data_IF_275913890931
#
_entry.id   IF_275913890931
#
_cell.length_a   1.000
_cell.length_b   1.000
_cell.length_c   1.000
_cell.angle_alpha   90.00
_cell.angle_beta   90.00
_cell.angle_gamma   90.00
#
_symmetry.space_group_name_H-M   'P 1'
#
loop_
_entity.id
_entity.type
_entity.pdbx_description
1 polymer ?
#
# COMPACT_ATOMS: atom_id res chain seq x y z
N UNK A 1 10.30 29.83 -11.90
CA UNK A 1 12.04 30.02 -11.21
C UNK A 1 11.88 29.89 -9.86
N UNK A 2 11.96 28.58 -9.54
CA UNK A 2 12.59 28.09 -8.06
C UNK A 2 13.59 29.07 -7.30
N UNK A 3 13.28 29.11 -6.43
CA UNK A 3 13.99 29.58 -4.53
C UNK A 3 15.22 28.19 -4.88
N UNK A 4 14.69 27.84 -5.32
CA UNK A 4 15.54 26.13 -5.29
C UNK A 4 16.74 26.10 -5.83
N UNK A 5 17.02 26.98 -7.06
CA UNK A 5 18.22 26.95 -7.64
C UNK A 5 19.33 27.46 -7.40
N UNK A 6 18.90 28.04 -5.90
CA UNK A 6 20.13 29.32 -5.39
C UNK A 6 20.91 28.87 -4.45
N UNK A 7 21.89 28.99 -5.00
CA UNK A 7 23.51 28.18 -4.10
C UNK A 7 24.25 29.30 -3.73
N UNK A 8 23.70 29.41 -2.10
CA UNK A 8 23.90 30.71 -1.27
C UNK A 8 25.82 30.02 -0.61
N UNK A 9 26.61 31.19 -1.15
CA UNK A 9 27.88 30.78 -0.57
C UNK A 9 28.74 32.44 -0.33
N UNK A 10 29.55 31.68 0.98
CA UNK A 10 29.90 33.09 1.96
C UNK A 10 31.63 32.19 1.53
N UNK A 11 32.41 33.79 1.42
CA UNK A 11 33.62 34.42 0.69
C UNK A 11 34.43 34.29 2.24
N UNK A 12 35.51 33.65 1.96
CA UNK A 12 36.40 33.63 3.30
C UNK A 12 37.89 33.46 2.55
N UNK A 13 38.84 35.22 3.52
CA UNK A 13 40.02 35.05 2.67
C UNK A 13 40.85 34.60 3.77
N UNK A 14 42.07 33.58 3.23
CA UNK A 14 43.40 33.34 4.21
C UNK A 14 43.98 34.29 5.05
N UNK A 15 44.64 35.08 3.86
CA UNK A 15 44.83 36.19 4.67
C UNK A 15 44.31 37.43 4.56
N UNK A 16 43.94 37.79 6.09
CA UNK A 16 43.34 39.07 6.42
C UNK A 16 44.33 40.13 6.60
N UNK A 17 45.62 39.78 6.29
CA UNK A 17 46.29 40.87 6.73
C UNK A 17 46.56 41.95 5.71
N UNK A 18 46.66 40.82 4.35
CA UNK A 18 47.03 41.61 3.24
C UNK A 18 45.69 41.63 2.59
N UNK A 19 44.33 41.63 2.70
CA UNK A 19 43.23 41.21 1.99
C UNK A 19 41.93 41.85 2.91
N UNK A 20 41.28 42.31 2.39
CA UNK A 20 39.83 42.84 2.41
C UNK A 20 38.95 42.90 1.74
N UNK A 21 37.93 42.02 1.96
CA UNK A 21 36.09 42.29 0.60
C UNK A 21 35.47 43.51 1.37
N UNK A 22 35.38 44.23 0.27
CA UNK A 22 34.75 45.39 0.43
C UNK A 22 33.30 44.84 -0.13
N UNK A 23 31.85 45.57 0.93
CA UNK A 23 30.73 44.58 0.64
C UNK A 23 30.06 42.92 1.32
N UNK A 24 29.27 42.36 0.62
CA UNK A 24 28.74 41.23 1.33
C UNK A 24 29.77 40.00 0.97
N UNK A 25 30.02 39.80 1.99
CA UNK A 25 30.94 38.30 1.65
C UNK A 25 30.24 37.06 1.21
N UNK A 26 28.87 36.77 1.72
CA UNK A 26 27.66 36.17 1.10
C UNK A 26 26.89 36.70 -0.24
N UNK A 27 27.22 35.94 -1.28
CA UNK A 27 27.10 35.69 -2.48
C UNK A 27 25.54 34.61 -3.14
N UNK A 28 25.80 34.70 -3.93
CA UNK A 28 24.81 33.50 -4.60
C UNK A 28 25.44 32.95 -6.14
N UNK A 29 25.27 31.88 -6.34
CA UNK A 29 25.15 31.42 -8.06
C UNK A 29 24.21 31.22 -8.28
N UNK A 30 23.48 31.65 -9.64
CA UNK A 30 22.42 31.35 -9.92
C UNK A 30 22.46 30.68 -11.79
N UNK A 31 22.21 29.34 -11.45
CA UNK A 31 22.16 28.73 -13.00
C UNK A 31 23.86 27.96 -13.13
N UNK A 32 24.64 28.94 -14.16
CA UNK A 32 26.21 28.69 -14.22
C UNK A 32 26.83 29.86 -14.03
N UNK A 33 26.47 30.79 -13.20
CA UNK A 33 26.89 32.24 -12.79
C UNK A 33 26.72 32.41 -11.78
N UNK A 34 27.95 32.53 -11.04
CA UNK A 34 28.28 33.00 -9.72
C UNK A 34 28.28 34.74 -9.95
N UNK A 35 28.10 35.43 -8.92
CA UNK A 35 28.05 36.83 -8.70
C UNK A 35 29.05 37.17 -7.47
N UNK A 36 30.71 37.59 -8.01
CA UNK A 36 31.67 37.69 -7.18
C UNK A 36 31.74 39.39 -7.09
N UNK A 37 31.77 39.59 -5.47
CA UNK A 37 31.67 40.51 -5.26
C UNK A 37 33.11 41.23 -5.41
N UNK A 38 32.78 42.61 -5.59
CA UNK A 38 33.85 43.73 -5.99
C UNK A 38 35.64 43.28 -5.23
N UNK A 39 36.57 43.07 -5.95
CA UNK A 39 37.73 43.06 -5.23
C UNK A 39 38.39 44.66 -5.45
N UNK A 40 38.53 45.45 -4.53
CA UNK A 40 39.39 46.51 -5.10
C UNK A 40 40.71 46.17 -4.15
N UNK A 41 41.74 46.22 -5.49
CA UNK A 41 43.23 45.83 -4.90
C UNK A 41 43.73 46.20 -6.43
N UNK A 42 45.24 46.50 -6.17
CA UNK A 42 46.15 46.76 -7.66
C UNK A 42 46.61 45.60 -8.63
N UNK A 43 45.68 44.28 -8.42
CA UNK A 43 45.73 43.51 -8.67
C UNK A 43 44.57 43.50 -10.46
N UNK A 44 45.20 43.53 -11.52
CA UNK A 44 44.16 42.84 -12.48
C UNK A 44 43.14 42.01 -12.40
N UNK A 45 41.94 42.20 -13.32
CA UNK A 45 40.91 41.25 -13.55
C UNK A 45 41.57 40.02 -13.91
N UNK A 46 41.29 38.72 -13.01
CA UNK A 46 41.53 37.73 -13.73
C UNK A 46 40.72 36.98 -14.65
N UNK A 47 41.52 37.22 -15.60
CA UNK A 47 40.51 36.63 -16.95
C UNK A 47 40.81 34.91 -17.08
N UNK A 48 39.65 34.52 -16.72
CA UNK A 48 40.03 32.56 -16.80
C UNK A 48 40.42 31.51 -15.26
N UNK A 49 39.91 32.38 -14.57
CA UNK A 49 40.26 31.54 -13.09
C UNK A 49 39.53 30.03 -13.02
N UNK A 50 39.72 28.89 -13.11
CA UNK A 50 39.35 27.84 -12.05
C UNK A 50 39.15 27.83 -10.73
N UNK A 51 38.25 27.76 -9.98
CA UNK A 51 38.48 27.25 -8.75
C UNK A 51 37.99 26.23 -8.38
N UNK A 52 38.69 24.75 -7.86
CA UNK A 52 38.04 23.52 -7.99
C UNK A 52 37.69 23.45 -6.13
N UNK A 53 36.09 23.63 -6.11
CA UNK A 53 35.69 23.30 -4.96
C UNK A 53 35.50 21.77 -4.20
N UNK A 54 36.40 21.69 -3.21
CA UNK A 54 36.18 19.98 -2.76
C UNK A 54 34.49 19.97 -2.24
N UNK A 55 33.51 19.27 -2.70
CA UNK A 55 32.76 19.37 -2.36
C UNK A 55 32.22 17.68 -1.66
N UNK A 56 32.12 17.67 -0.35
CA UNK A 56 32.47 16.06 0.60
C UNK A 56 30.88 15.90 0.47
N UNK A 57 30.20 14.79 -0.02
CA UNK A 57 28.53 14.48 -0.23
C UNK A 57 28.72 13.47 0.93
N UNK A 58 27.87 13.91 2.17
CA UNK A 58 27.61 12.98 3.04
C UNK A 58 26.67 11.64 2.81
N UNK A 59 27.30 10.43 3.23
CA UNK A 59 26.43 9.32 2.68
C UNK A 59 24.72 9.61 3.76
N UNK A 60 24.10 9.04 2.47
CA UNK A 60 22.50 8.91 2.83
C UNK A 60 22.36 7.66 4.14
N UNK A 61 21.42 7.93 5.12
CA UNK A 61 20.56 7.25 6.09
C UNK A 61 20.27 6.47 5.54
N UNK A 62 19.88 5.43 5.14
CA UNK A 62 19.30 4.27 3.94
C UNK A 62 17.72 3.78 4.57
N UNK A 63 17.96 3.88 6.18
CA UNK A 63 16.73 3.74 6.64
C UNK A 63 15.61 4.79 6.72
N UNK A 64 15.97 6.25 6.67
CA UNK A 64 15.02 6.80 6.03
C UNK A 64 15.16 7.93 4.89
N UNK A 65 15.79 7.89 4.17
CA UNK A 65 16.31 8.53 2.98
C UNK A 65 16.30 7.26 1.55
N UNK A 66 15.67 7.21 0.35
CA UNK A 66 16.13 6.50 -0.52
C UNK A 66 16.90 7.67 -1.04
N UNK A 67 17.73 6.82 -1.77
CA UNK A 67 19.28 7.16 -2.78
C UNK A 67 18.92 6.66 -4.16
N UNK A 68 18.60 8.05 -4.98
CA UNK A 68 18.17 7.80 -6.72
C UNK A 68 18.39 9.13 -6.98
N UNK A 69 18.64 8.40 -8.64
CA UNK A 69 18.36 10.03 -9.18
C UNK A 69 16.82 10.72 -9.16
N UNK A 70 16.69 12.16 -9.00
CA UNK A 70 15.23 12.30 -9.17
C UNK A 70 14.97 13.27 -10.05
N UNK A 71 16.44 14.53 -9.90
CA UNK A 71 16.22 15.30 -11.06
C UNK A 71 16.71 15.25 -11.92
N UNK A 72 18.23 15.12 -11.70
CA UNK A 72 18.76 14.86 -12.99
C UNK A 72 20.02 13.39 -13.17
N UNK A 73 20.25 12.76 -14.00
CA UNK A 73 20.39 11.58 -14.33
C UNK A 73 21.99 11.53 -14.12
N UNK A 74 22.71 12.93 -13.73
CA UNK A 74 23.85 13.00 -13.45
C UNK A 74 24.62 12.90 -11.36
N UNK A 75 23.29 12.88 -10.67
CA UNK A 75 23.43 13.29 -9.67
C UNK A 75 22.25 12.72 -8.37
N UNK A 76 22.48 11.30 -7.63
CA UNK A 76 21.68 10.91 -7.14
C UNK A 76 21.49 11.67 -5.79
N UNK A 77 20.40 11.65 -5.23
CA UNK A 77 19.96 12.88 -4.44
C UNK A 77 19.43 12.01 -3.26
N UNK A 78 19.51 12.10 -2.18
CA UNK A 78 19.15 11.29 -0.82
C UNK A 78 17.43 12.56 -0.27
N UNK A 79 15.87 11.87 -0.36
CA UNK A 79 15.13 12.49 -0.17
C UNK A 79 14.20 11.09 0.69
N UNK A 80 13.01 12.00 1.12
CA UNK A 80 11.94 11.10 1.52
C UNK A 80 11.13 11.27 0.58
N UNK A 81 10.80 9.95 -0.02
CA UNK A 81 9.38 9.81 -0.89
C UNK A 81 8.54 9.96 -0.45
N UNK A 82 7.60 10.52 -1.68
CA UNK A 82 6.50 11.39 -1.26
C UNK A 82 5.15 10.73 -2.00
N UNK A 83 4.03 10.36 -1.68
CA UNK A 83 2.72 9.62 -2.55
C UNK A 83 2.07 10.69 -2.46
N UNK A 84 1.02 10.52 -3.87
CA UNK A 84 0.24 12.10 -4.19
C UNK A 84 -0.49 11.42 -4.97
N UNK A 85 -1.99 10.61 -4.48
CA UNK A 85 -2.46 10.70 -3.09
C UNK A 85 -1.57 9.89 -2.58
N UNK A 86 -1.66 9.79 -0.95
CA UNK A 86 -1.28 8.86 0.15
C UNK A 86 -1.74 7.48 0.27
N UNK A 87 -0.50 6.78 0.21
CA UNK A 87 -0.91 4.94 0.42
C UNK A 87 -2.10 4.39 1.28
N UNK A 88 -2.63 5.53 2.00
CA UNK A 88 -4.04 4.71 2.73
C UNK A 88 -3.50 3.98 3.70
N UNK A 89 -3.47 2.52 4.07
CA UNK A 89 -2.85 2.25 5.48
C UNK A 89 -1.10 1.48 4.55
N UNK A 90 -0.85 2.01 3.42
CA UNK A 90 0.47 1.02 3.17
C UNK A 90 1.63 2.00 3.29
N UNK A 91 2.49 1.32 2.83
CA UNK A 91 3.72 2.52 3.01
C UNK A 91 4.45 2.87 2.03
N UNK A 92 4.67 4.25 1.84
CA UNK A 92 5.23 4.76 0.58
C UNK A 92 6.89 4.64 0.37
N UNK A 93 7.11 3.83 -0.70
CA UNK A 93 8.16 2.97 -0.79
C UNK A 93 9.44 4.08 -1.67
N UNK A 94 8.77 4.57 -2.71
CA UNK A 94 8.98 5.71 -4.25
C UNK A 94 8.14 6.48 -4.47
N UNK A 95 8.63 7.24 -4.75
CA UNK A 95 7.48 8.55 -5.11
C UNK A 95 6.06 7.99 -5.96
N UNK A 96 5.33 7.96 -5.56
CA UNK A 96 3.91 7.51 -5.83
C UNK A 96 3.90 5.67 -6.52
N UNK A 97 4.51 5.29 -5.12
CA UNK A 97 4.37 3.63 -5.16
C UNK A 97 4.03 3.23 -4.05
N UNK A 98 3.18 2.37 -4.11
CA UNK A 98 2.20 1.97 -3.01
C UNK A 98 3.58 0.39 -2.48
N UNK A 99 3.13 0.61 -1.47
CA UNK A 99 3.91 -1.00 -0.62
C UNK A 99 2.66 -1.16 0.25
N UNK A 100 1.91 -2.07 -0.02
CA UNK A 100 0.22 -2.74 0.65
C UNK A 100 0.78 -3.88 0.91
N UNK A 101 1.55 -4.69 0.88
CA UNK A 101 2.26 -6.13 1.08
C UNK A 101 1.80 -6.56 3.18
N UNK A 102 1.92 -5.41 3.69
CA UNK A 102 1.25 -5.18 5.20
C UNK A 102 0.07 -4.76 5.20
N UNK A 103 -0.70 -5.12 4.25
CA UNK A 103 -2.11 -4.87 4.31
C UNK A 103 -3.37 -5.54 3.55
N UNK A 104 -4.36 -5.85 4.15
CA UNK A 104 -5.74 -6.35 2.87
C UNK A 104 -5.97 -5.64 1.96
N UNK A 105 -5.23 -4.84 1.52
CA UNK A 105 -5.76 -3.82 0.59
C UNK A 105 -4.54 -4.46 -0.38
N UNK A 106 -4.95 -3.75 -1.58
CA UNK A 106 -4.67 -4.07 -2.97
C UNK A 106 -4.24 -2.72 -3.63
N UNK A 107 -4.41 -2.64 -5.34
CA UNK A 107 -3.86 -1.52 -5.90
C UNK A 107 -3.36 -0.32 -5.95
N UNK A 108 -2.83 0.59 -6.94
CA UNK A 108 -1.60 1.20 -6.88
C UNK A 108 -1.36 2.04 -5.73
N UNK A 109 -2.45 2.19 -4.96
CA UNK A 109 -2.48 2.91 -3.72
C UNK A 109 -3.36 2.35 -2.22
N UNK A 110 -3.01 1.17 -2.39
CA UNK A 110 -3.54 0.60 -1.16
C UNK A 110 -5.10 0.87 -0.90
N UNK A 111 -5.96 0.61 -1.78
CA UNK A 111 -7.64 1.40 -1.70
C UNK A 111 -8.25 0.31 -2.32
N UNK A 112 -8.22 -0.98 -2.83
CA UNK A 112 -8.96 -2.15 -3.25
C UNK A 112 -8.82 -3.40 -2.05
N UNK A 113 -9.88 -3.41 -2.24
CA UNK A 113 -9.94 -4.95 -1.12
C UNK A 113 -8.82 -6.25 -1.75
N UNK A 114 -7.91 -7.01 -1.46
CA UNK A 114 -7.96 -8.32 -1.96
C UNK A 114 -9.04 -9.26 -2.87
N UNK A 115 -8.99 -9.30 -3.91
CA UNK A 115 -10.23 -10.24 -4.37
C UNK A 115 -9.37 -11.78 -3.61
N UNK A 116 -10.44 -12.21 -2.90
CA UNK A 116 -9.94 -13.66 -2.27
C UNK A 116 -10.27 -14.68 -3.41
N UNK A 117 -8.66 -15.43 -3.71
CA UNK A 117 -8.89 -16.02 -4.45
C UNK A 117 -9.42 -17.20 -4.21
N UNK A 118 -10.53 -17.72 -4.79
CA UNK A 118 -11.23 -18.74 -4.58
C UNK A 118 -11.10 -20.55 -4.33
N UNK A 119 -10.88 -20.36 -3.08
CA UNK A 119 -10.13 -21.67 -2.68
C UNK A 119 -10.99 -23.02 -3.07
N UNK A 120 -10.38 -23.93 -3.54
CA UNK A 120 -11.03 -25.03 -4.26
C UNK A 120 -11.29 -25.95 -3.52
N UNK A 121 -10.76 -26.29 -2.23
CA UNK A 121 -10.55 -26.99 -1.53
C UNK A 121 -12.13 -26.98 0.05
N UNK A 122 -12.05 -25.41 -0.35
CA UNK A 122 -13.41 -25.17 0.78
C UNK A 122 -14.41 -25.22 -0.26
N UNK A 123 -14.78 -24.99 -1.20
CA UNK A 123 -16.06 -25.41 -2.45
C UNK A 123 -16.08 -27.11 -2.33
N UNK A 124 -15.23 -27.98 -2.50
CA UNK A 124 -15.25 -29.17 -2.13
C UNK A 124 -15.82 -29.54 -0.64
N UNK A 125 -15.11 -28.69 0.18
CA UNK A 125 -15.67 -29.51 1.63
C UNK A 125 -17.00 -29.32 1.60
N UNK A 126 -17.26 -28.01 1.55
CA UNK A 126 -18.92 -27.37 0.96
C UNK A 126 -19.55 -28.32 0.45
N UNK A 127 -19.63 -28.97 -0.81
CA UNK A 127 -20.16 -30.10 -1.76
C UNK A 127 -20.04 -30.81 -0.69
N UNK A 128 -19.59 -32.03 -0.48
CA UNK A 128 -19.64 -32.88 0.63
C UNK A 128 -20.46 -32.75 1.81
N UNK A 129 -20.04 -31.89 2.61
CA UNK A 129 -20.71 -31.53 3.65
C UNK A 129 -22.56 -31.72 3.15
N UNK A 130 -23.00 -30.58 2.22
CA UNK A 130 -23.89 -30.88 1.53
C UNK A 130 -24.78 -31.74 1.48
N UNK A 131 -24.10 -32.63 0.23
CA UNK A 131 -24.47 -33.76 -0.42
C UNK A 131 -25.09 -34.77 0.88
N UNK A 132 -24.74 -35.10 2.01
CA UNK A 132 -24.11 -35.95 3.53
C UNK A 132 -25.29 -35.63 4.05
N UNK A 133 -25.35 -33.99 4.18
CA UNK A 133 -26.63 -33.60 4.85
C UNK A 133 -28.41 -34.00 4.12
N UNK A 134 -28.17 -34.22 2.68
CA UNK A 134 -29.31 -34.83 1.84
C UNK A 134 -29.35 -36.11 1.71
N UNK A 135 -28.11 -36.91 2.25
CA UNK A 135 -28.82 -37.99 2.63
C UNK A 135 -29.25 -38.44 3.39
N UNK A 136 -28.18 -37.30 4.59
CA UNK A 136 -29.19 -37.86 5.76
C UNK A 136 -30.58 -37.88 6.09
N UNK A 137 -31.04 -36.67 5.41
CA UNK A 137 -32.78 -36.29 5.16
C UNK A 137 -33.25 -37.14 4.63
N UNK A 138 -32.65 -37.81 3.44
CA UNK A 138 -33.89 -38.41 2.42
C UNK A 138 -33.69 -40.07 3.85
N UNK A 139 -32.59 -40.46 4.16
CA UNK A 139 -32.76 -41.64 5.18
C UNK A 139 -33.91 -41.69 6.52
N UNK A 140 -33.72 -40.14 6.98
CA UNK A 140 -34.73 -40.23 7.71
C UNK A 140 -36.07 -39.77 7.53
N UNK A 141 -36.71 -39.61 6.34
CA UNK A 141 -37.85 -39.73 5.69
C UNK A 141 -38.67 -41.28 5.27
N UNK A 142 -37.21 -42.12 5.05
CA UNK A 142 -37.33 -43.26 4.31
C UNK A 142 -38.12 -43.82 5.80
N UNK A 143 -36.87 -44.06 7.06
CA UNK A 143 -36.96 -44.47 8.32
C UNK A 143 -38.45 -44.02 8.80
N UNK A 144 -39.02 -42.73 8.56
CA UNK A 144 -40.45 -42.21 9.66
C UNK A 144 -41.36 -43.23 8.15
N UNK A 145 -41.44 -43.00 7.22
CA UNK A 145 -41.55 -44.41 6.09
C UNK A 145 -42.25 -45.45 6.51
N UNK A 146 -40.96 -46.43 6.92
CA UNK A 146 -40.98 -47.83 7.33
C UNK A 146 -41.76 -47.96 8.79
N UNK A 147 -41.63 -47.41 9.54
CA UNK A 147 -41.97 -47.06 10.91
C UNK A 147 -43.55 -46.36 11.46
N UNK A 148 -43.78 -45.94 10.27
CA UNK A 148 -45.24 -45.23 10.50
C UNK A 148 -46.01 -46.03 11.34
N UNK A 149 -46.14 -47.65 11.14
CA UNK A 149 -47.09 -48.45 11.97
C UNK A 149 -46.66 -48.68 13.50
N UNK A 150 -45.61 -48.20 13.95
CA UNK A 150 -45.80 -48.52 15.21
C UNK A 150 -45.81 -47.16 16.16
N UNK A 151 -46.98 -47.68 17.24
CA UNK A 151 -47.93 -47.08 18.19
C UNK A 151 -47.04 -46.18 18.60
N UNK A 152 -45.42 -45.77 19.01
CA UNK A 152 -44.52 -44.75 20.08
C UNK A 152 -44.80 -43.84 18.72
N UNK A 153 -44.46 -44.31 17.27
CA UNK A 153 -44.54 -43.29 16.32
C UNK A 153 -45.92 -42.56 15.81
N UNK A 154 -46.99 -43.11 16.24
CA UNK A 154 -48.33 -42.83 15.70
C UNK A 154 -48.70 -42.18 16.65
N UNK A 155 -48.19 -42.67 17.96
CA UNK A 155 -48.19 -41.06 19.31
C UNK A 155 -47.54 -39.36 18.97
N UNK A 156 -46.45 -39.83 18.78
CA UNK A 156 -45.86 -38.86 18.40
C UNK A 156 -46.07 -38.26 17.20
N UNK A 157 -46.53 -38.56 16.38
CA UNK A 157 -47.33 -37.79 14.88
C UNK A 157 -48.31 -37.31 15.31
N UNK A 158 -49.41 -37.73 15.99
CA UNK A 158 -50.63 -37.34 16.52
C UNK A 158 -50.63 -35.70 17.69
N UNK A 159 -49.28 -35.48 18.15
CA UNK A 159 -48.90 -35.12 19.56
C UNK A 159 -48.22 -33.63 18.37
N UNK A 160 -47.15 -34.04 17.48
CA UNK A 160 -46.89 -32.91 16.59
C UNK A 160 -47.71 -32.19 15.47
N UNK A 161 -48.86 -33.30 15.79
CA UNK A 161 -50.06 -32.55 14.34
C UNK A 161 -50.67 -31.12 14.86
N UNK A 162 -50.77 -30.89 16.10
CA UNK A 162 -51.37 -29.96 16.53
C UNK A 162 -50.49 -28.87 16.84
N UNK A 163 -49.33 -28.98 16.47
CA UNK A 163 -48.13 -28.02 16.03
C UNK A 163 -47.59 -28.63 14.60
N UNK A 164 -48.36 -27.87 13.78
CA UNK A 164 -48.25 -27.43 12.35
C UNK A 164 -46.62 -27.31 11.84
N UNK A 165 -45.82 -27.01 12.69
CA UNK A 165 -44.35 -26.42 12.63
C UNK A 165 -43.73 -27.14 12.00
N UNK A 166 -43.21 -28.60 11.96
CA UNK A 166 -42.70 -29.44 11.89
C UNK A 166 -42.17 -29.68 10.38
N UNK A 167 -43.05 -29.82 9.72
CA UNK A 167 -43.27 -30.29 8.33
C UNK A 167 -42.72 -29.12 7.58
N UNK A 168 -43.51 -27.86 7.66
CA UNK A 168 -43.28 -27.30 6.71
C UNK A 168 -41.94 -26.49 6.64
N UNK A 169 -41.12 -26.13 7.73
CA UNK A 169 -39.64 -26.63 8.61
C UNK A 169 -38.68 -27.02 7.44
N UNK A 170 -39.20 -28.45 7.13
CA UNK A 170 -37.78 -29.30 6.41
C UNK A 170 -38.18 -28.92 4.91
N UNK A 171 -39.30 -28.80 4.16
CA UNK A 171 -39.65 -28.43 3.05
C UNK A 171 -38.66 -26.86 2.94
N UNK A 172 -38.98 -26.05 3.53
CA UNK A 172 -38.63 -24.70 3.42
C UNK A 172 -36.96 -24.90 3.64
N UNK A 173 -36.18 -25.42 4.13
CA UNK A 173 -34.66 -26.10 4.23
C UNK A 173 -34.36 -26.52 3.13
N UNK A 174 -34.93 -27.67 2.44
CA UNK A 174 -35.20 -28.56 1.14
C UNK A 174 -34.83 -27.66 0.17
N UNK A 175 -35.86 -26.56 -0.06
CA UNK A 175 -35.82 -25.67 -1.17
C UNK A 175 -34.84 -24.51 -1.07
N UNK A 176 -34.39 -24.38 -0.05
CA UNK A 176 -33.08 -23.34 -0.52
C UNK A 176 -31.94 -24.09 -0.45
N UNK A 177 -31.39 -25.16 0.18
CA UNK A 177 -30.34 -25.89 -0.15
C UNK A 177 -30.67 -26.20 -1.52
N UNK A 178 -31.57 -26.73 -2.35
CA UNK A 178 -31.76 -26.95 -3.78
C UNK A 178 -31.45 -25.51 -4.75
N UNK A 179 -32.14 -24.58 -4.29
CA UNK A 179 -31.48 -23.06 -5.14
C UNK A 179 -30.11 -23.10 -4.99
N UNK A 180 -29.48 -22.97 -3.88
CA UNK A 180 -28.23 -22.48 -3.76
C UNK A 180 -26.92 -23.37 -4.27
N UNK A 181 -27.60 -24.86 -4.66
CA UNK A 181 -26.72 -25.62 -5.70
C UNK A 181 -27.58 -25.31 -7.17
N UNK A 182 -28.27 -24.85 -7.73
CA UNK A 182 -28.74 -24.64 -8.92
C UNK A 182 -28.25 -23.15 -9.13
N UNK A 183 -27.97 -22.04 -8.56
CA UNK A 183 -28.00 -20.70 -8.89
C UNK A 183 -26.01 -20.70 -8.46
N UNK A 184 -25.50 -20.90 -7.91
CA UNK A 184 -24.08 -21.41 -7.80
C UNK A 184 -23.34 -21.52 -8.25
#
# INVERSE_FOLDING_TARGET
>A
MAIEDLILFKLEMNDTLNTKIIGQATNYCMDYSCILPNFRRKYSKFENNTFPININIRKCDESLYKFQFRDDNQFESCYIPHCQPSCNKGICISDNLCDCSNTYLTGKNCNEYLKLERNYTLDMSIKIISFLLVLISMISIVTLYIYKNNYIIKGAVIRLRDKNFGICISMNITRNLVKYFLFS
#
